data_IF_469141400843
#
_entry.id   IF_469141400843
#
_cell.length_a   1.000
_cell.length_b   1.000
_cell.length_c   1.000
_cell.angle_alpha   90.00
_cell.angle_beta   90.00
_cell.angle_gamma   90.00
#
_symmetry.space_group_name_H-M   'P 1'
#
loop_
_entity.id
_entity.type
_entity.pdbx_description
1 polymer ?
#
# COMPACT_ATOMS: atom_id res chain seq x y z
N UNK A 1 -15.33 -1.26 3.05
CA UNK A 1 -14.11 -0.68 2.94
C UNK A 1 -13.72 -0.06 4.04
N UNK A 2 -12.33 0.25 4.31
CA UNK A 2 -11.65 1.44 4.93
C UNK A 2 -10.70 1.97 4.41
N UNK A 3 -10.75 3.52 4.34
CA UNK A 3 -9.68 4.58 3.93
C UNK A 3 -9.06 5.07 4.58
N UNK A 4 -7.52 5.03 4.24
CA UNK A 4 -6.53 5.51 5.11
C UNK A 4 -5.45 6.39 4.76
N UNK A 5 -5.18 7.60 4.54
CA UNK A 5 -3.69 8.26 4.27
C UNK A 5 -2.43 8.03 5.37
N UNK A 6 -1.58 7.74 4.28
CA UNK A 6 -0.49 7.46 5.10
C UNK A 6 0.76 8.36 4.74
N UNK A 7 1.90 9.15 5.30
CA UNK A 7 2.42 9.76 4.46
C UNK A 7 3.97 9.90 5.19
N UNK A 8 5.07 9.28 4.04
CA UNK A 8 6.28 9.27 4.29
C UNK A 8 7.22 9.81 3.95
N UNK A 9 8.64 10.04 3.85
CA UNK A 9 9.80 10.48 3.57
C UNK A 9 9.63 9.89 1.80
N UNK A 10 9.39 8.66 1.56
CA UNK A 10 9.51 7.98 0.24
C UNK A 10 8.34 7.44 -0.17
N UNK A 11 7.97 7.04 -1.82
CA UNK A 11 6.67 6.33 -1.84
C UNK A 11 6.82 4.92 -1.21
N UNK A 12 7.98 4.08 -1.11
CA UNK A 12 8.26 2.46 -0.76
C UNK A 12 7.82 2.72 0.82
N UNK A 13 8.68 3.93 1.54
CA UNK A 13 7.67 3.73 2.96
C UNK A 13 6.44 4.20 3.18
N UNK A 14 5.82 4.73 2.63
CA UNK A 14 4.34 4.78 2.66
C UNK A 14 3.85 3.86 2.44
N UNK A 15 4.14 3.05 1.34
CA UNK A 15 3.54 1.79 1.03
C UNK A 15 3.49 0.49 1.88
N UNK A 16 5.12 0.35 2.32
CA UNK A 16 5.12 -0.52 3.09
C UNK A 16 4.48 -0.24 4.65
N UNK A 17 3.83 1.13 4.85
CA UNK A 17 2.86 1.30 6.24
C UNK A 17 1.85 0.73 5.72
N UNK A 18 0.99 1.22 4.65
CA UNK A 18 0.08 1.01 3.96
C UNK A 18 -0.21 -0.98 3.96
N UNK A 19 0.61 -1.44 3.73
CA UNK A 19 1.09 -3.14 3.88
C UNK A 19 0.85 -3.42 5.08
N UNK A 20 1.66 -2.59 6.25
CA UNK A 20 1.84 -3.25 7.30
C UNK A 20 0.36 -2.89 8.36
N UNK A 21 -0.02 -1.71 8.35
CA UNK A 21 -1.58 -1.37 8.64
C UNK A 21 -2.85 -1.97 7.71
N UNK A 22 -2.87 -1.79 7.05
CA UNK A 22 -4.39 -2.52 6.39
C UNK A 22 -3.90 -3.45 5.53
N UNK A 23 -2.55 -4.49 6.00
CA UNK A 23 -2.64 -5.78 4.86
C UNK A 23 -2.07 -5.57 3.73
N UNK A 24 -1.82 -6.82 3.24
CA UNK A 24 -0.86 -7.17 1.83
C UNK A 24 -2.18 -6.97 0.34
N UNK A 25 -4.05 -7.05 0.95
CA UNK A 25 -4.42 -6.58 0.10
C UNK A 25 -5.25 -5.82 -0.58
N UNK A 26 -4.69 -4.03 0.48
CA UNK A 26 -4.80 -2.72 0.42
C UNK A 26 -4.79 -2.26 -1.36
N UNK A 27 -5.28 -1.45 -1.72
CA UNK A 27 -5.56 -1.06 -3.00
C UNK A 27 -4.64 0.49 -3.22
N UNK A 28 -4.34 1.03 -3.51
CA UNK A 28 -3.59 2.22 -3.38
C UNK A 28 -4.39 3.46 -4.26
N UNK A 29 -5.61 3.95 -3.56
CA UNK A 29 -6.12 5.29 -4.71
C UNK A 29 -5.61 6.36 -5.20
N UNK A 30 -4.48 6.75 -4.50
CA UNK A 30 -3.69 8.11 -5.06
C UNK A 30 -2.14 8.07 -4.43
N UNK A 31 -1.81 9.28 -5.18
CA UNK A 31 -0.09 9.37 -4.34
C UNK A 31 0.03 10.70 -4.74
N UNK A 32 0.52 11.37 -3.74
CA UNK A 32 0.76 13.11 -4.10
C UNK A 32 1.94 13.47 -3.62
N UNK A 33 2.72 14.07 -4.34
CA UNK A 33 4.11 14.60 -3.26
C UNK A 33 3.65 15.68 -1.95
N UNK A 34 4.21 15.65 -1.02
CA UNK A 34 3.63 16.53 0.03
C UNK A 34 5.07 17.18 0.63
N UNK A 35 4.71 18.18 1.41
CA UNK A 35 5.39 19.24 2.18
C UNK A 35 5.71 18.33 3.66
N UNK A 36 6.73 18.07 4.18
CA UNK A 36 6.71 17.79 5.66
C UNK A 36 7.12 18.62 6.36
N UNK A 37 6.15 19.32 6.87
CA UNK A 37 6.84 20.92 8.11
C UNK A 37 7.61 19.54 9.09
N UNK A 38 8.67 20.38 9.37
CA UNK A 38 9.55 19.53 10.96
C UNK A 38 9.44 20.92 11.89
N UNK A 39 8.73 20.89 13.09
CA UNK A 39 8.24 21.35 14.11
C UNK A 39 7.80 22.69 14.42
N UNK A 40 7.80 23.57 14.77
CA UNK A 40 6.97 24.41 15.52
C UNK A 40 7.55 25.85 14.99
N UNK A 41 8.83 25.44 14.39
CA UNK A 41 9.42 26.58 13.52
C UNK A 41 10.41 26.42 12.51
N UNK A 42 9.41 26.20 11.36
CA UNK A 42 9.39 27.12 10.22
C UNK A 42 10.75 26.30 9.01
N UNK A 43 11.50 25.98 8.95
CA UNK A 43 12.90 26.65 8.66
C UNK A 43 13.45 25.75 7.37
N UNK A 44 12.74 23.90 7.68
CA UNK A 44 13.48 23.09 7.14
C UNK A 44 12.09 21.98 6.54
N UNK A 45 10.99 22.58 5.50
CA UNK A 45 10.13 21.77 5.01
C UNK A 45 10.75 20.51 3.96
N UNK A 46 10.79 18.92 4.69
CA UNK A 46 11.50 17.78 3.84
C UNK A 46 10.46 17.59 2.57
N UNK A 47 10.52 17.16 1.16
CA UNK A 47 9.60 16.97 0.69
C UNK A 47 9.44 15.54 0.91
N UNK A 48 8.20 15.20 0.83
CA UNK A 48 7.30 13.57 1.42
C UNK A 48 6.33 12.99 0.30
N UNK A 49 5.59 11.63 0.12
CA UNK A 49 5.17 11.26 -0.76
C UNK A 49 3.49 11.09 0.14
N UNK A 50 2.49 11.35 -0.01
CA UNK A 50 1.02 11.05 0.91
C UNK A 50 0.61 10.00 -0.21
N UNK A 51 0.24 9.15 0.38
CA UNK A 51 -0.47 7.84 -0.72
C UNK A 51 -1.71 7.51 0.56
N UNK A 52 -3.03 7.62 -0.26
CA UNK A 52 -4.23 7.40 0.06
C UNK A 52 -4.43 5.49 -0.24
N UNK A 53 -4.71 4.68 0.63
CA UNK A 53 -5.11 3.45 0.47
C UNK A 53 -6.50 2.87 0.67
N UNK A 54 -7.25 2.01 0.49
CA UNK A 54 -8.70 1.42 0.96
C UNK A 54 -7.98 0.30 0.99
N UNK A 55 -8.78 -0.55 1.86
CA UNK A 55 -9.29 -2.31 2.00
C UNK A 55 -10.28 -2.69 1.88
N UNK A 56 -10.39 -3.38 1.64
CA UNK A 56 -12.29 -4.31 1.79
C UNK A 56 -12.05 -5.30 2.43
N UNK A 57 -12.34 -5.54 3.59
CA UNK A 57 -12.63 -6.77 4.16
C UNK A 57 -13.44 -7.11 3.76
N UNK A 58 -14.72 -7.27 3.22
CA UNK A 58 -15.53 -8.32 2.25
C UNK A 58 -15.19 -8.92 0.94
N UNK A 59 -14.23 -8.62 0.80
CA UNK A 59 -13.26 -8.70 -0.34
C UNK A 59 -12.24 -10.36 -0.16
N UNK A 60 -12.85 -11.28 0.27
CA UNK A 60 -12.16 -12.50 0.15
C UNK A 60 -10.67 -12.64 -0.96
N UNK A 61 -9.54 -12.74 -1.06
CA UNK A 61 -9.23 -12.66 -1.99
C UNK A 61 -9.26 -14.27 -2.44
N UNK A 62 -10.01 -14.19 -3.71
CA UNK A 62 -9.61 -15.04 -4.78
C UNK A 62 -8.91 -14.60 -5.77
N UNK A 63 -7.79 -15.90 -6.24
CA UNK A 63 -7.23 -15.89 -7.32
C UNK A 63 -5.41 -15.32 -6.62
N UNK A 64 -5.03 -15.89 -5.68
CA UNK A 64 -3.62 -16.72 -5.54
C UNK A 64 -3.79 -17.98 -5.69
N UNK A 65 -4.73 -19.10 -6.40
CA UNK A 65 -5.16 -20.43 -6.73
C UNK A 65 -5.17 -20.29 -8.31
N UNK A 66 -4.20 -20.07 -8.57
CA UNK A 66 -4.00 -20.88 -10.39
C UNK A 66 -2.31 -20.53 -10.90
N UNK A 67 -1.76 -20.97 -10.12
CA UNK A 67 -0.52 -20.90 -10.83
C UNK A 67 0.36 -22.44 -11.00
N UNK A 68 0.12 -23.24 -9.78
CA UNK A 68 1.26 -24.65 -9.12
C UNK A 68 0.31 -25.81 -8.99
N UNK A 69 -0.53 -26.21 -10.04
CA UNK A 69 -1.35 -27.33 -9.93
C UNK A 69 -1.14 -27.52 -11.04
N UNK A 70 -0.85 -27.07 -12.45
CA UNK A 70 -0.94 -27.39 -14.30
C UNK A 70 -0.01 -27.98 -14.35
N UNK A 71 1.07 -28.65 -13.62
CA UNK A 71 2.21 -29.63 -13.89
C UNK A 71 2.44 -31.18 -13.50
N UNK A 72 1.34 -31.95 -13.46
CA UNK A 72 1.46 -32.99 -12.34
C UNK A 72 0.18 -34.05 -13.01
N UNK A 73 0.41 -34.26 -14.57
CA UNK A 73 -0.47 -34.72 -15.45
C UNK A 73 0.37 -34.73 -16.48
N UNK A 74 1.19 -35.59 -16.77
CA UNK A 74 1.85 -36.13 -17.97
C UNK A 74 1.07 -37.91 -18.22
N UNK A 75 0.28 -38.05 -19.04
CA UNK A 75 -0.23 -39.54 -18.87
C UNK A 75 0.82 -40.28 -19.72
N UNK A 76 0.68 -41.46 -19.29
CA UNK A 76 1.56 -42.88 -19.79
C UNK A 76 0.55 -43.49 -21.21
#
# INVERSE_FOLDING_TARGET
MHIRRFVAPTLLEAVRKVKEELGPDAVVLSTRPVRMARGRFGLLARSGVEVTAAMDRDRHPSVRERGAEEGRRAPR
#
